data_IF_896735844762
#
_entry.id   IF_896735844762
#
_cell.length_a   1.000
_cell.length_b   1.000
_cell.length_c   1.000
_cell.angle_alpha   90.00
_cell.angle_beta   90.00
_cell.angle_gamma   90.00
#
_symmetry.space_group_name_H-M   'P 1'
#
loop_
_entity.id
_entity.type
_entity.pdbx_description
1 polymer ?
#
# COMPACT_ATOMS: atom_id res chain seq x y z
N UNK A 1 1.80 -7.46 50.73
CA UNK A 1 1.05 -9.22 50.69
C UNK A 1 -0.45 -8.46 49.64
N UNK A 2 -0.28 -8.77 48.48
CA UNK A 2 -1.41 -8.31 47.33
C UNK A 2 -1.87 -9.39 47.03
N UNK A 3 -3.54 -8.75 47.42
CA UNK A 3 -4.65 -10.12 47.35
C UNK A 3 -4.53 -11.00 45.64
N UNK A 4 -3.91 -12.25 46.18
CA UNK A 4 -4.86 -13.45 44.76
C UNK A 4 -6.02 -13.80 44.33
N UNK A 5 -6.81 -12.41 45.33
CA UNK A 5 -8.20 -12.95 45.08
C UNK A 5 -8.84 -12.05 43.21
N UNK A 6 -8.04 -11.46 42.70
CA UNK A 6 -8.59 -10.40 41.56
C UNK A 6 -7.93 -11.55 40.35
N UNK A 7 -6.72 -12.40 40.41
CA UNK A 7 -6.04 -13.27 39.27
C UNK A 7 -6.92 -14.56 38.85
N UNK A 8 -7.46 -14.39 37.21
CA UNK A 8 -8.26 -14.53 36.65
C UNK A 8 -7.52 -16.12 36.56
N UNK A 9 -7.67 -17.67 37.22
CA UNK A 9 -6.93 -18.70 36.51
C UNK A 9 -6.83 -18.61 35.03
N UNK A 10 -7.72 -18.33 34.64
CA UNK A 10 -7.84 -18.49 32.58
C UNK A 10 -6.36 -18.18 31.89
N UNK A 11 -5.87 -19.48 31.22
CA UNK A 11 -4.20 -19.22 30.72
C UNK A 11 -4.37 -18.37 29.52
N UNK A 12 -6.22 -17.67 28.91
CA UNK A 12 -5.90 -16.87 28.01
C UNK A 12 -5.78 -15.05 28.52
N UNK A 13 -6.65 -15.23 29.92
CA UNK A 13 -6.58 -14.02 30.92
C UNK A 13 -5.21 -13.89 31.83
N UNK A 14 -4.16 -13.59 30.79
CA UNK A 14 -2.95 -13.61 31.92
C UNK A 14 -2.90 -11.73 31.52
N UNK A 15 -2.66 -11.28 32.77
CA UNK A 15 -2.72 -9.70 33.79
C UNK A 15 -1.66 -9.22 32.47
N UNK A 16 -0.79 -9.34 32.12
CA UNK A 16 0.13 -8.81 31.21
C UNK A 16 -0.12 -7.58 30.37
N UNK A 17 -0.87 -8.13 29.19
CA UNK A 17 -1.57 -7.30 28.33
C UNK A 17 -2.19 -5.52 28.62
N UNK A 18 -3.10 -6.07 30.48
CA UNK A 18 -3.39 -4.86 30.67
C UNK A 18 -2.47 -3.92 31.88
N UNK A 19 -1.32 -4.23 31.89
CA UNK A 19 -0.68 -3.36 32.79
C UNK A 19 0.45 -2.61 31.90
N UNK A 20 0.74 -2.75 30.34
CA UNK A 20 1.17 -2.43 29.44
C UNK A 20 0.67 -0.95 29.25
N UNK A 21 -0.68 -0.83 28.91
CA UNK A 21 -1.25 0.54 28.92
C UNK A 21 -1.55 1.25 29.69
N UNK A 22 -0.85 1.04 31.19
CA UNK A 22 -1.19 1.97 32.01
C UNK A 22 0.48 2.62 32.31
N UNK A 23 1.50 2.50 31.37
CA UNK A 23 2.73 2.87 31.73
C UNK A 23 3.60 3.84 30.71
N UNK A 24 3.05 3.49 29.44
CA UNK A 24 3.79 4.24 28.12
C UNK A 24 2.64 5.16 27.77
N UNK A 25 3.11 6.67 27.25
CA UNK A 25 2.34 7.85 26.74
C UNK A 25 1.58 6.89 25.20
N UNK A 26 0.44 6.86 25.23
CA UNK A 26 0.02 6.52 24.03
C UNK A 26 0.52 7.43 22.84
N UNK A 27 2.09 7.09 22.34
CA UNK A 27 1.99 7.62 20.92
C UNK A 27 2.54 6.86 20.39
N UNK A 28 2.83 5.42 19.66
CA UNK A 28 2.54 4.50 18.90
C UNK A 28 0.77 3.90 19.18
N UNK A 29 0.12 4.44 19.12
CA UNK A 29 -1.61 3.97 18.63
C UNK A 29 -2.26 4.72 17.86
N UNK A 30 -2.32 4.15 16.26
CA UNK A 30 -2.75 4.17 15.30
C UNK A 30 -4.15 4.62 15.37
N UNK A 31 -4.11 6.61 15.03
CA UNK A 31 -5.35 7.29 15.44
C UNK A 31 -5.93 7.39 13.84
N UNK A 32 -7.34 7.55 13.87
CA UNK A 32 -8.12 7.68 12.21
C UNK A 32 -7.69 8.66 11.67
N UNK A 33 -7.43 9.67 12.12
CA UNK A 33 -6.82 10.76 11.20
C UNK A 33 -5.33 10.34 10.72
N UNK A 34 -4.44 10.03 11.83
CA UNK A 34 -3.06 9.30 11.03
C UNK A 34 -3.39 8.43 10.29
N UNK A 35 -4.57 7.15 10.10
CA UNK A 35 -4.73 6.61 9.15
C UNK A 35 -4.98 7.38 7.75
N UNK A 36 -6.00 8.04 7.71
CA UNK A 36 -6.43 8.55 6.77
C UNK A 36 -5.42 9.59 5.97
N UNK A 37 -4.40 9.96 6.68
CA UNK A 37 -3.05 10.94 5.51
C UNK A 37 -2.60 9.85 5.22
N UNK A 38 -2.08 9.05 5.79
CA UNK A 38 -1.59 7.89 5.69
C UNK A 38 -2.25 7.33 4.15
N UNK A 39 -3.09 6.90 3.98
CA UNK A 39 -4.53 6.25 2.90
C UNK A 39 -4.15 7.51 1.97
N UNK A 40 -4.18 8.81 1.90
CA UNK A 40 -4.17 9.95 0.80
C UNK A 40 -2.80 10.12 0.48
N UNK A 41 -2.22 10.15 1.24
CA UNK A 41 -0.34 10.14 0.58
C UNK A 41 -0.11 8.89 -0.22
N UNK A 42 -0.53 7.59 -0.24
CA UNK A 42 -0.45 6.43 -0.63
C UNK A 42 -0.82 6.88 -1.94
N UNK A 43 -2.46 6.96 -1.65
CA UNK A 43 -3.13 7.07 -3.14
C UNK A 43 -3.13 7.98 -4.13
N UNK A 44 -2.16 9.57 -3.63
CA UNK A 44 -1.55 10.56 -4.32
C UNK A 44 -0.62 9.97 -5.14
N UNK A 45 0.47 8.90 -4.57
CA UNK A 45 1.71 9.13 -4.58
C UNK A 45 0.90 7.54 -6.24
N UNK A 46 0.54 7.11 -6.04
CA UNK A 46 -0.08 6.03 -7.22
C UNK A 46 -0.79 6.87 -8.27
N UNK A 47 -1.68 7.43 -8.07
CA UNK A 47 -2.04 8.54 -9.31
C UNK A 47 -1.11 9.75 -9.92
N UNK A 48 -0.55 9.86 -8.60
CA UNK A 48 0.78 10.64 -9.14
C UNK A 48 1.63 9.82 -10.31
N UNK A 49 2.22 8.56 -9.87
CA UNK A 49 2.60 7.86 -10.87
C UNK A 49 2.10 7.33 -12.52
N UNK A 50 0.88 7.02 -12.18
CA UNK A 50 -0.31 6.22 -13.33
C UNK A 50 -0.21 7.86 -14.04
N UNK A 51 -0.36 8.96 -13.71
CA UNK A 51 -0.41 10.08 -14.97
C UNK A 51 0.88 10.19 -15.07
N UNK A 52 1.87 9.88 -14.26
CA UNK A 52 3.05 10.18 -15.17
C UNK A 52 3.34 9.25 -16.24
N UNK A 53 3.43 8.08 -16.20
CA UNK A 53 3.88 6.95 -16.95
C UNK A 53 2.96 6.96 -17.88
N UNK A 54 1.13 7.50 -17.95
CA UNK A 54 0.53 7.30 -18.80
C UNK A 54 1.25 8.21 -19.96
N UNK A 55 1.52 9.79 -19.44
CA UNK A 55 1.90 10.82 -20.48
C UNK A 55 3.30 10.28 -20.95
N UNK A 56 4.43 9.86 -20.17
CA UNK A 56 6.09 10.11 -20.38
C UNK A 56 6.69 8.73 -20.91
N UNK A 57 5.41 7.62 -20.61
CA UNK A 57 6.37 6.13 -20.78
C UNK A 57 6.44 5.93 -22.88
N UNK A 58 5.33 6.14 -23.46
CA UNK A 58 6.13 6.42 -24.85
C UNK A 58 7.00 6.98 -25.48
N UNK A 59 7.44 8.36 -25.15
CA UNK A 59 8.97 8.89 -25.89
C UNK A 59 9.67 8.07 -24.41
N UNK A 60 9.76 7.69 -23.98
CA UNK A 60 11.12 6.98 -22.78
C UNK A 60 11.31 5.85 -23.00
N UNK A 61 10.27 4.80 -23.65
CA UNK A 61 10.81 3.51 -23.80
C UNK A 61 9.96 2.91 -25.37
N UNK A 62 11.17 2.48 -26.44
CA UNK A 62 10.68 1.76 -27.27
C UNK A 62 9.73 0.51 -27.16
N UNK A 63 8.87 0.69 -28.36
CA UNK A 63 7.52 0.05 -28.07
C UNK A 63 8.22 -1.95 -28.09
N UNK A 64 9.10 -1.77 -28.53
CA UNK A 64 9.73 -3.14 -27.99
C UNK A 64 9.43 -3.86 -26.52
N UNK A 65 10.03 -2.68 -25.70
CA UNK A 65 10.34 -3.11 -24.50
C UNK A 65 9.24 -3.00 -23.76
N UNK A 66 7.96 -2.64 -23.83
CA UNK A 66 6.90 -1.84 -23.12
C UNK A 66 6.59 -3.03 -22.32
N UNK A 67 6.50 -4.37 -23.37
CA UNK A 67 5.87 -5.82 -22.86
C UNK A 67 6.52 -5.95 -21.81
N UNK A 68 8.38 -6.63 -22.13
CA UNK A 68 8.77 -6.62 -20.60
C UNK A 68 9.11 -6.06 -19.63
N UNK A 69 8.77 -4.29 -20.00
CA UNK A 69 8.94 -3.52 -18.54
C UNK A 69 7.09 -3.70 -17.58
N UNK A 70 6.27 -4.44 -18.17
CA UNK A 70 4.79 -4.76 -17.91
C UNK A 70 5.26 -5.59 -16.97
N UNK A 71 5.98 -6.64 -17.07
CA UNK A 71 6.50 -8.41 -16.95
C UNK A 71 7.16 -7.79 -15.80
N UNK A 72 8.40 -6.98 -15.83
CA UNK A 72 8.88 -6.13 -14.87
C UNK A 72 8.69 -5.81 -13.75
N UNK A 73 7.49 -4.78 -13.93
CA UNK A 73 6.73 -4.19 -12.73
C UNK A 73 5.43 -4.93 -12.29
N UNK A 74 5.30 -5.57 -13.02
CA UNK A 74 4.23 -6.94 -12.38
C UNK A 74 4.70 -7.44 -11.42
N UNK A 75 6.23 -7.86 -11.96
CA UNK A 75 6.52 -9.11 -10.92
C UNK A 75 7.03 -8.54 -9.55
N UNK A 76 7.73 -7.21 -9.77
CA UNK A 76 8.74 -6.01 -8.45
C UNK A 76 7.41 -6.24 -7.55
N UNK A 77 6.60 -5.75 -8.23
CA UNK A 77 4.91 -5.16 -7.40
C UNK A 77 4.52 -6.22 -6.77
N UNK A 78 4.50 -7.52 -7.06
CA UNK A 78 4.36 -8.55 -6.81
C UNK A 78 5.37 -9.12 -5.20
N UNK A 79 6.26 -9.36 -5.85
CA UNK A 79 7.66 -9.40 -4.46
C UNK A 79 7.33 -8.15 -3.60
N UNK A 80 7.02 -6.95 -3.50
CA UNK A 80 7.07 -5.67 -2.53
C UNK A 80 5.77 -6.24 -1.87
N UNK A 81 4.38 -6.17 -2.73
CA UNK A 81 3.24 -6.95 -1.95
C UNK A 81 3.59 -7.97 -0.85
N UNK A 82 4.29 -9.23 -1.50
CA UNK A 82 4.51 -10.03 -0.59
C UNK A 82 5.47 -9.59 1.00
N UNK A 83 6.50 -9.15 0.07
CA UNK A 83 7.36 -8.13 1.45
C UNK A 83 6.39 -7.57 2.58
N UNK A 84 5.81 -6.48 1.92
CA UNK A 84 4.76 -5.85 2.63
C UNK A 84 3.77 -6.65 3.39
N UNK A 85 2.90 -7.85 3.24
CA UNK A 85 2.15 -8.70 4.14
C UNK A 85 3.10 -9.43 5.34
N UNK A 86 4.45 -9.97 4.85
CA UNK A 86 4.75 -11.03 5.28
C UNK A 86 6.21 -10.37 6.56
N UNK A 87 6.27 -9.32 6.09
CA UNK A 87 7.27 -8.07 6.70
C UNK A 87 6.58 -6.68 7.41
N UNK A 88 5.65 -7.18 8.75
CA UNK A 88 4.67 -5.45 8.54
C UNK A 88 5.55 -4.48 9.35
N UNK A 89 6.70 -4.83 9.84
CA UNK A 89 7.86 -3.63 10.59
C UNK A 89 8.46 -2.73 9.17
N UNK A 90 8.77 -3.35 8.13
CA UNK A 90 9.06 -2.50 6.93
C UNK A 90 7.84 -1.81 6.20
N UNK A 91 6.64 -2.12 6.70
CA UNK A 91 5.55 -1.57 5.59
C UNK A 91 5.33 0.24 5.41
N UNK A 92 6.00 1.11 6.97
CA UNK A 92 6.22 2.41 6.23
C UNK A 92 7.24 2.54 5.03
N UNK A 93 7.61 1.27 4.98
CA UNK A 93 8.79 1.67 3.78
C UNK A 93 8.46 1.30 2.05
N UNK A 94 8.13 -0.11 2.70
CA UNK A 94 7.49 -0.61 1.58
C UNK A 94 6.34 -0.23 0.87
N UNK A 95 5.30 0.58 1.54
CA UNK A 95 4.07 0.68 1.52
C UNK A 95 4.24 1.94 0.32
N UNK A 96 5.03 3.07 0.45
CA UNK A 96 5.06 4.04 -0.79
C UNK A 96 5.85 3.78 -1.80
N UNK A 97 7.26 2.78 -2.03
CA UNK A 97 7.20 2.09 -2.78
C UNK A 97 6.56 1.06 -3.94
N UNK A 98 5.96 0.54 -3.26
CA UNK A 98 4.70 -0.56 -3.58
C UNK A 98 3.52 0.62 -4.42
N UNK A 99 3.25 2.05 -3.93
CA UNK A 99 2.66 2.58 -4.35
C UNK A 99 2.83 2.83 -5.64
N UNK A 100 3.95 3.36 -5.62
CA UNK A 100 4.99 3.65 -6.94
C UNK A 100 4.88 3.10 -8.18
N UNK A 101 5.01 1.67 -7.75
CA UNK A 101 5.35 0.94 -8.75
C UNK A 101 3.77 0.22 -9.27
N UNK A 102 3.45 0.22 -8.37
CA UNK A 102 1.90 0.21 -9.01
C UNK A 102 1.13 1.43 -9.61
N UNK A 103 1.08 2.47 -9.05
CA UNK A 103 1.07 3.59 -10.29
C UNK A 103 1.50 3.43 -11.58
N UNK A 104 2.49 3.55 -11.58
CA UNK A 104 3.72 3.06 -12.77
C UNK A 104 2.70 1.89 -13.68
N UNK A 105 2.62 0.75 -13.01
CA UNK A 105 2.09 -0.43 -13.65
C UNK A 105 0.45 0.04 -14.59
N UNK A 106 -0.15 0.82 -13.53
CA UNK A 106 -1.91 1.11 -14.36
C UNK A 106 -1.22 2.02 -14.48
N UNK A 107 -0.94 2.93 -14.96
CA UNK A 107 -0.82 3.87 -16.19
C UNK A 107 -0.58 3.65 -17.44
N UNK A 108 0.11 2.54 -17.19
CA UNK A 108 0.79 2.01 -18.56
C UNK A 108 -0.34 1.23 -19.12
N UNK A 109 -1.02 0.15 -18.15
CA UNK A 109 -1.99 -0.34 -18.75
C UNK A 109 -2.91 0.48 -19.28
N UNK A 110 -3.55 1.15 -18.72
CA UNK A 110 -4.54 2.70 -18.55
C UNK A 110 -4.21 3.01 -20.49
N UNK A 111 -3.34 3.37 -20.74
CA UNK A 111 -2.39 3.92 -22.10
C UNK A 111 -2.93 2.57 -22.57
N UNK A 112 -2.20 1.46 -22.53
CA UNK A 112 -2.53 0.69 -23.82
C UNK A 112 -4.21 0.22 -23.85
N UNK A 113 -5.20 0.43 -23.09
CA UNK A 113 -6.31 0.32 -23.22
C UNK A 113 -6.92 1.45 -24.13
N UNK A 114 -6.66 2.78 -23.81
CA UNK A 114 -6.72 4.28 -23.97
C UNK A 114 -6.70 4.10 -25.23
N UNK A 115 -5.05 3.59 -26.10
CA UNK A 115 -5.02 3.81 -27.43
C UNK A 115 -6.16 2.67 -28.61
N UNK A 116 -6.26 1.66 -27.41
CA UNK A 116 -7.40 0.24 -28.22
C UNK A 116 -8.96 0.52 -28.58
N UNK A 117 -9.20 1.84 -27.24
CA UNK A 117 -10.51 2.13 -27.07
C UNK A 117 -10.72 3.45 -25.99
N UNK A 118 -10.57 4.59 -27.35
CA UNK A 118 -10.06 5.64 -26.24
C UNK A 118 -12.16 6.31 -25.25
N UNK A 119 -11.51 6.82 -24.01
CA UNK A 119 -11.88 7.39 -23.32
C UNK A 119 -12.99 6.31 -22.57
N UNK A 120 -11.95 4.88 -22.59
CA UNK A 120 -12.62 3.66 -21.73
C UNK A 120 -12.46 3.88 -20.25
N UNK A 121 -10.82 4.30 -20.35
CA UNK A 121 -10.59 4.39 -18.71
C UNK A 121 -11.07 5.20 -17.94
N UNK A 122 -11.18 6.13 -18.24
CA UNK A 122 -12.21 7.19 -17.25
C UNK A 122 -13.28 6.36 -16.66
N UNK A 123 -14.18 5.99 -17.83
CA UNK A 123 -15.70 5.20 -17.47
C UNK A 123 -15.28 3.86 -16.13
N UNK A 124 -14.22 3.54 -16.55
CA UNK A 124 -13.96 2.38 -15.84
C UNK A 124 -13.28 2.75 -14.46
N UNK A 125 -12.51 4.14 -14.63
CA UNK A 125 -11.80 4.06 -12.91
C UNK A 125 -13.57 4.57 -12.50
N UNK A 126 -14.28 5.70 -12.99
CA UNK A 126 -15.35 6.08 -12.50
C UNK A 126 -16.24 5.34 -12.11
N UNK A 127 -16.55 4.00 -12.57
CA UNK A 127 -17.28 2.86 -11.86
C UNK A 127 -16.87 1.85 -10.56
N UNK A 128 -15.78 2.39 -10.10
CA UNK A 128 -14.95 1.66 -9.16
C UNK A 128 -14.57 2.64 -8.22
#
# INVERSE_FOLDING_TARGET
MANSLVRSGNPVLRSDPFTKEIGEPATDVMTIEGAVNKTIILLLTVVGFATLSWYHIENLLFNNYLHMFLIVLSILGFIVALLTIFMKKLSPWTAPVYSAIQGLFLGIVSMLFEKSFPGIVLQAVGLT
#
